data_IF_845149765758
#
_entry.id   IF_845149765758
#
_cell.length_a   1.000
_cell.length_b   1.000
_cell.length_c   1.000
_cell.angle_alpha   90.00
_cell.angle_beta   90.00
_cell.angle_gamma   90.00
#
_symmetry.space_group_name_H-M   'P 1'
#
loop_
_entity.id
_entity.type
_entity.pdbx_description
1 polymer ?
#
# COMPACT_ATOMS: atom_id res chain seq x y z
N UNK A 1 -36.05 2.90 13.70
CA UNK A 1 -36.11 3.06 12.56
C UNK A 1 -36.06 1.30 11.96
N UNK A 2 -37.15 0.86 11.40
CA UNK A 2 -37.24 -0.03 10.75
C UNK A 2 -36.55 -1.19 9.72
N UNK A 3 -35.46 -1.58 9.74
CA UNK A 3 -34.68 -2.28 8.05
C UNK A 3 -35.20 -3.23 7.91
N UNK A 4 -36.01 -3.22 6.94
CA UNK A 4 -37.27 -4.12 6.40
C UNK A 4 -36.30 -4.91 5.32
N UNK A 5 -35.11 -5.97 5.54
CA UNK A 5 -34.34 -6.18 4.73
C UNK A 5 -35.16 -7.27 3.52
N UNK A 6 -35.99 -7.45 3.14
CA UNK A 6 -37.03 -7.86 2.50
C UNK A 6 -36.09 -7.91 1.03
N UNK A 7 -35.47 -9.41 0.43
CA UNK A 7 -34.58 -9.70 -0.21
C UNK A 7 -35.72 -10.41 -1.38
N UNK A 8 -36.39 -9.56 -2.44
CA UNK A 8 -36.74 -9.95 -3.46
C UNK A 8 -36.20 -10.14 -4.42
N UNK A 9 -36.09 -11.33 -4.97
CA UNK A 9 -36.03 -11.52 -6.34
C UNK A 9 -35.94 -10.35 -7.23
N UNK A 10 -35.17 -9.72 -7.60
CA UNK A 10 -35.65 -8.97 -9.19
C UNK A 10 -34.35 -9.74 -10.80
N UNK A 11 -35.29 -9.37 -11.29
CA UNK A 11 -34.40 -9.89 -12.55
C UNK A 11 -33.48 -8.78 -13.42
N UNK A 12 -32.08 -9.83 -13.41
CA UNK A 12 -31.26 -9.14 -13.70
C UNK A 12 -31.29 -7.66 -15.04
N UNK A 13 -32.48 -7.81 -15.85
CA UNK A 13 -32.24 -6.96 -16.48
C UNK A 13 -33.08 -5.36 -15.58
N UNK A 14 -33.98 -5.75 -14.78
CA UNK A 14 -34.86 -4.85 -13.92
C UNK A 14 -33.58 -4.25 -12.70
N UNK A 15 -32.07 -5.36 -12.46
CA UNK A 15 -31.05 -4.67 -11.62
C UNK A 15 -30.43 -3.78 -12.50
N UNK A 16 -30.13 -3.95 -13.60
CA UNK A 16 -29.30 -3.58 -14.37
C UNK A 16 -30.12 -1.74 -14.83
N UNK A 17 -31.13 -1.62 -15.03
CA UNK A 17 -31.78 -0.59 -15.31
C UNK A 17 -31.98 0.78 -14.03
N UNK A 18 -31.82 -0.60 -12.86
CA UNK A 18 -32.03 0.84 -11.67
C UNK A 18 -30.64 0.83 -11.32
N UNK A 19 -29.67 0.17 -11.76
CA UNK A 19 -28.33 0.62 -11.71
C UNK A 19 -27.87 1.86 -12.45
N UNK A 20 -28.79 1.89 -14.14
CA UNK A 20 -28.07 2.87 -15.30
C UNK A 20 -28.78 4.20 -14.57
N UNK A 21 -30.08 3.70 -14.25
CA UNK A 21 -30.85 5.44 -13.58
C UNK A 21 -29.85 5.92 -12.26
N UNK A 22 -29.67 5.01 -11.03
CA UNK A 22 -28.48 5.92 -9.93
C UNK A 22 -27.34 6.49 -10.88
N UNK A 23 -26.47 6.03 -11.51
CA UNK A 23 -25.88 6.03 -12.36
C UNK A 23 -25.71 7.45 -13.07
N UNK A 24 -26.90 8.03 -13.97
CA UNK A 24 -27.51 8.60 -14.57
C UNK A 24 -27.83 9.85 -13.64
N UNK A 25 -28.47 10.06 -12.77
CA UNK A 25 -28.72 10.43 -11.56
C UNK A 25 -27.33 11.18 -11.16
N UNK A 26 -26.42 10.44 -10.44
CA UNK A 26 -25.36 11.11 -9.68
C UNK A 26 -24.49 11.51 -11.33
N UNK A 27 -24.24 11.19 -12.08
CA UNK A 27 -23.33 11.96 -13.30
C UNK A 27 -23.82 12.97 -13.52
N UNK A 28 -25.47 12.91 -13.68
CA UNK A 28 -26.29 14.60 -14.20
C UNK A 28 -25.78 15.43 -13.54
N UNK A 29 -25.66 15.63 -11.78
CA UNK A 29 -25.17 15.95 -10.83
C UNK A 29 -23.85 16.79 -11.01
N UNK A 30 -22.78 15.81 -10.77
CA UNK A 30 -21.65 15.69 -11.23
C UNK A 30 -20.95 16.48 -12.56
N UNK A 31 -21.56 16.14 -13.61
CA UNK A 31 -20.84 16.50 -14.70
C UNK A 31 -21.95 16.43 -16.08
N UNK A 32 -23.05 17.25 -16.14
CA UNK A 32 -24.07 17.36 -16.78
C UNK A 32 -23.91 17.35 -18.63
N UNK A 33 -22.86 17.88 -18.81
CA UNK A 33 -21.99 18.14 -20.25
C UNK A 33 -21.05 16.98 -20.93
N UNK A 34 -20.52 16.17 -20.19
CA UNK A 34 -19.52 15.12 -20.73
C UNK A 34 -19.81 14.63 -21.60
N UNK A 35 -19.00 14.16 -22.71
CA UNK A 35 -19.73 13.87 -23.73
C UNK A 35 -19.11 12.09 -23.46
N UNK A 36 -18.55 11.75 -22.79
CA UNK A 36 -18.67 10.33 -22.74
C UNK A 36 -19.59 9.30 -22.02
N UNK A 37 -20.23 10.15 -21.47
CA UNK A 37 -21.62 9.47 -20.73
C UNK A 37 -22.34 9.08 -21.40
N UNK A 38 -23.07 7.95 -21.15
CA UNK A 38 -24.20 7.20 -21.97
C UNK A 38 -25.60 7.44 -21.40
N UNK A 39 -25.57 7.97 -22.43
CA UNK A 39 -27.14 8.79 -22.32
C UNK A 39 -28.21 7.85 -22.35
N UNK A 40 -28.46 6.89 -23.38
CA UNK A 40 -29.03 6.16 -23.42
C UNK A 40 -29.06 4.57 -22.65
N UNK A 41 -29.87 4.11 -22.04
CA UNK A 41 -29.87 2.51 -21.56
C UNK A 41 -28.74 1.52 -22.94
N UNK A 42 -29.28 1.92 -23.74
CA UNK A 42 -28.64 0.65 -24.97
C UNK A 42 -27.03 1.25 -25.04
N UNK A 43 -26.40 2.64 -24.92
CA UNK A 43 -25.10 2.99 -24.83
C UNK A 43 -24.94 2.39 -23.23
N UNK A 44 -25.38 2.69 -22.27
CA UNK A 44 -24.96 2.13 -21.09
C UNK A 44 -24.59 0.60 -21.32
N UNK A 45 -25.90 -0.13 -21.97
CA UNK A 45 -25.28 -1.61 -22.23
C UNK A 45 -24.22 -1.97 -23.03
N UNK A 46 -23.84 -1.27 -24.07
CA UNK A 46 -22.42 -1.07 -24.66
C UNK A 46 -21.04 -1.03 -24.29
N UNK A 47 -21.49 0.59 -23.24
CA UNK A 47 -20.49 0.77 -22.53
C UNK A 47 -19.82 -0.22 -21.37
N UNK A 48 -20.69 -1.46 -20.63
CA UNK A 48 -20.82 -2.64 -19.87
C UNK A 48 -20.10 -3.64 -20.34
N UNK A 49 -20.26 -3.67 -21.86
CA UNK A 49 -19.36 -4.81 -22.65
C UNK A 49 -18.41 -4.66 -22.98
N UNK A 50 -18.58 -3.74 -23.32
CA UNK A 50 -16.81 -3.13 -23.57
C UNK A 50 -16.17 -2.76 -22.69
N UNK A 51 -16.17 -2.35 -21.22
CA UNK A 51 -15.82 -2.41 -19.99
C UNK A 51 -15.09 -4.14 -19.29
N UNK A 52 -16.14 -5.12 -19.56
CA UNK A 52 -16.04 -6.40 -19.71
C UNK A 52 -14.67 -7.22 -20.23
N UNK A 53 -15.39 -6.39 -21.91
CA UNK A 53 -14.51 -7.12 -22.71
C UNK A 53 -12.70 -6.66 -22.18
N UNK A 54 -12.58 -5.02 -22.14
CA UNK A 54 -11.26 -4.77 -21.76
C UNK A 54 -10.75 -5.26 -20.55
N UNK A 55 -11.36 -5.73 -19.39
CA UNK A 55 -11.17 -6.54 -18.39
C UNK A 55 -10.45 -7.69 -18.42
N UNK A 56 -11.61 -8.63 -19.59
CA UNK A 56 -10.56 -9.85 -19.88
C UNK A 56 -9.91 -9.88 -20.67
N UNK A 57 -9.42 -8.66 -21.96
CA UNK A 57 -8.24 -8.23 -22.75
C UNK A 57 -6.98 -7.87 -21.55
N UNK A 58 -7.62 -7.44 -20.41
CA UNK A 58 -5.90 -7.02 -19.35
C UNK A 58 -5.86 -8.68 -18.81
N UNK A 59 -6.98 -8.91 -18.35
CA UNK A 59 -6.25 -10.46 -17.51
C UNK A 59 -5.66 -11.39 -18.16
N UNK A 60 -6.09 -11.68 -19.78
CA UNK A 60 -5.21 -12.53 -20.49
C UNK A 60 -3.94 -12.09 -20.88
N UNK A 61 -3.60 -10.97 -21.17
CA UNK A 61 -2.30 -10.12 -21.16
C UNK A 61 -1.62 -10.91 -20.18
N UNK A 62 -1.88 -10.37 -19.00
CA UNK A 62 -1.63 -10.69 -17.50
C UNK A 62 -1.40 -11.88 -17.45
N UNK A 63 -2.06 -13.13 -17.51
CA UNK A 63 -1.88 -14.48 -18.16
C UNK A 63 -0.82 -15.10 -19.11
N UNK A 64 -0.97 -14.29 -20.45
CA UNK A 64 0.31 -14.56 -21.04
C UNK A 64 1.68 -14.06 -20.77
N UNK A 65 1.40 -13.19 -20.11
CA UNK A 65 3.21 -12.57 -19.75
C UNK A 65 3.28 -13.20 -18.56
N UNK A 66 2.32 -13.76 -17.51
CA UNK A 66 2.79 -14.78 -16.54
C UNK A 66 3.54 -16.03 -17.26
N UNK A 67 2.29 -16.89 -17.93
CA UNK A 67 3.13 -18.08 -18.75
C UNK A 67 4.11 -18.22 -19.58
N UNK A 68 4.28 -16.75 -19.86
CA UNK A 68 5.49 -16.69 -20.88
C UNK A 68 6.76 -15.99 -20.22
N UNK A 69 6.52 -16.05 -18.73
CA UNK A 69 7.44 -16.09 -17.84
C UNK A 69 7.96 -17.29 -17.79
N UNK A 70 9.25 -18.04 -18.12
CA UNK A 70 9.57 -19.18 -17.93
C UNK A 70 10.17 -18.74 -16.08
N UNK A 71 9.88 -19.61 -15.13
CA UNK A 71 9.77 -18.96 -13.58
C UNK A 71 11.41 -19.29 -12.92
N UNK A 72 12.14 -19.90 -14.19
CA UNK A 72 13.71 -19.87 -14.17
C UNK A 72 14.51 -18.59 -14.75
N UNK A 73 13.66 -17.59 -15.42
CA UNK A 73 14.69 -16.32 -14.88
C UNK A 73 14.22 -15.90 -13.93
N UNK A 74 15.45 -16.00 -13.02
CA UNK A 74 15.75 -15.57 -12.14
C UNK A 74 15.94 -13.76 -12.85
N UNK A 75 15.01 -13.10 -12.41
CA UNK A 75 14.91 -11.35 -12.56
C UNK A 75 16.68 -10.89 -11.99
N UNK A 76 17.61 -11.18 -11.74
CA UNK A 76 18.57 -10.78 -10.96
C UNK A 76 18.08 -9.23 -10.68
N UNK A 77 17.44 -9.12 -9.43
CA UNK A 77 17.24 -8.01 -8.94
C UNK A 77 18.66 -7.13 -9.07
N UNK A 78 19.60 -6.35 -9.62
CA UNK A 78 20.56 -5.61 -9.26
C UNK A 78 19.96 -4.40 -8.27
N UNK A 79 21.14 -4.36 -7.42
CA UNK A 79 20.22 -3.53 -6.23
C UNK A 79 20.53 -2.16 -6.71
N UNK A 80 19.33 -1.56 -6.17
CA UNK A 80 19.22 -0.03 -7.22
C UNK A 80 20.67 0.88 -6.70
N UNK A 81 21.24 0.19 -5.88
CA UNK A 81 22.23 1.27 -5.06
C UNK A 81 23.46 0.35 -5.76
N UNK A 82 23.51 -0.70 -6.46
CA UNK A 82 24.80 -1.66 -7.10
C UNK A 82 24.90 -2.72 -5.57
N UNK A 83 26.38 -2.59 -5.38
CA UNK A 83 27.03 -3.43 -4.44
C UNK A 83 26.59 -3.38 -3.11
N UNK A 84 26.02 -2.00 -2.93
CA UNK A 84 26.15 -1.59 -1.16
C UNK A 84 24.44 -2.14 -0.62
N UNK A 85 25.12 -3.28 0.37
CA UNK A 85 24.17 -4.13 1.48
C UNK A 85 23.55 -3.00 1.92
N UNK A 86 22.54 -2.68 2.11
CA UNK A 86 21.69 -1.73 3.19
C UNK A 86 21.69 -1.91 4.26
N UNK A 87 21.76 -2.29 5.28
CA UNK A 87 21.28 -2.23 6.77
C UNK A 87 19.78 -2.33 6.47
N UNK A 88 19.32 -3.63 7.21
CA UNK A 88 18.13 -4.23 7.07
C UNK A 88 17.54 -3.10 8.20
N UNK A 89 16.11 -2.53 8.01
CA UNK A 89 15.57 -1.50 8.46
C UNK A 89 15.96 -0.18 8.01
N UNK A 90 16.17 0.07 6.79
CA UNK A 90 16.43 1.29 6.21
C UNK A 90 15.83 1.42 4.72
N UNK A 91 15.07 2.40 4.60
CA UNK A 91 14.66 2.13 3.09
C UNK A 91 15.38 2.68 2.15
N UNK A 92 15.18 2.04 1.34
CA UNK A 92 16.04 1.82 -0.58
C UNK A 92 16.17 2.66 -1.15
N UNK A 93 15.51 4.12 -0.88
CA UNK A 93 16.11 5.57 -1.23
C UNK A 93 16.29 6.61 -0.65
N UNK A 94 15.75 6.32 0.81
CA UNK A 94 16.11 7.32 1.38
C UNK A 94 17.12 7.11 2.58
N UNK A 95 17.13 5.97 2.37
CA UNK A 95 18.63 5.42 3.36
C UNK A 95 18.03 5.83 4.93
N UNK A 96 17.20 5.81 5.62
CA UNK A 96 16.52 6.25 6.26
C UNK A 96 15.30 4.98 7.39
N UNK A 97 15.94 5.22 8.64
CA UNK A 97 15.43 4.09 9.10
C UNK A 97 13.72 3.65 8.95
N UNK A 98 13.36 2.79 9.19
CA UNK A 98 11.93 2.44 8.13
C UNK A 98 10.94 1.06 9.48
N UNK A 99 9.97 0.55 9.63
CA UNK A 99 9.63 -0.72 9.83
C UNK A 99 9.50 -1.62 8.85
N UNK A 100 9.88 -1.55 7.83
CA UNK A 100 9.98 -2.35 6.42
C UNK A 100 11.35 -2.99 6.29
N UNK A 101 11.27 -4.02 6.61
CA UNK A 101 12.34 -5.25 6.87
C UNK A 101 12.67 -5.47 5.32
N UNK A 102 13.89 -5.96 4.62
CA UNK A 102 14.25 -7.04 3.35
C UNK A 102 13.86 -8.61 4.15
N UNK A 103 14.70 -8.57 5.62
CA UNK A 103 14.48 -9.88 6.10
C UNK A 103 13.77 -10.41 6.89
N UNK A 104 13.21 -11.69 7.16
CA UNK A 104 12.29 -11.78 7.75
C UNK A 104 13.18 -12.22 9.00
N UNK A 105 14.45 -12.43 9.11
CA UNK A 105 15.51 -13.08 10.30
C UNK A 105 15.58 -12.14 11.18
N UNK A 106 15.31 -11.91 12.75
CA UNK A 106 15.44 -11.21 13.91
C UNK A 106 16.73 -10.41 13.65
N UNK A 107 16.38 -8.91 14.15
CA UNK A 107 17.67 -8.26 14.31
C UNK A 107 17.95 -8.29 15.85
N UNK A 108 19.57 -8.36 16.22
CA UNK A 108 19.86 -8.58 17.39
C UNK A 108 19.23 -7.22 17.86
N UNK A 109 18.51 -7.05 19.22
CA UNK A 109 17.95 -6.21 19.63
C UNK A 109 16.05 -5.86 19.70
N UNK A 110 15.46 -6.85 19.05
CA UNK A 110 14.09 -6.77 18.59
C UNK A 110 13.41 -8.39 18.37
N UNK A 111 12.95 -8.03 19.47
CA UNK A 111 12.32 -10.08 19.40
C UNK A 111 11.07 -9.71 18.38
N UNK A 112 10.86 -10.49 17.42
CA UNK A 112 9.74 -11.12 16.53
C UNK A 112 8.88 -11.26 17.29
N UNK A 113 7.55 -10.67 17.42
CA UNK A 113 6.13 -11.13 17.87
C UNK A 113 5.96 -12.02 17.54
N UNK A 114 5.01 -13.12 18.18
CA UNK A 114 4.15 -14.63 17.55
C UNK A 114 2.99 -13.98 16.86
N UNK A 115 2.90 -14.55 15.94
CA UNK A 115 1.05 -14.70 15.78
C UNK A 115 0.13 -14.67 17.24
N UNK A 116 -0.28 -13.51 16.63
CA UNK A 116 -1.37 -13.54 18.20
C UNK A 116 -2.25 -15.02 18.19
N UNK A 117 -2.72 -15.27 19.49
CA UNK A 117 -3.70 -16.27 19.93
C UNK A 117 -4.87 -16.16 19.16
N UNK A 118 -5.98 -16.44 19.34
CA UNK A 118 -7.48 -16.45 19.34
C UNK A 118 -7.95 -15.59 20.43
N UNK A 119 -7.80 -15.38 21.39
CA UNK A 119 -8.59 -14.84 22.15
C UNK A 119 -7.47 -13.64 22.29
N UNK A 120 -6.01 -13.19 22.18
CA UNK A 120 -5.37 -12.06 22.35
C UNK A 120 -5.97 -11.23 20.98
N UNK A 121 -6.12 -11.92 19.80
CA UNK A 121 -6.78 -11.49 18.29
C UNK A 121 -8.02 -10.74 18.52
N UNK A 122 -9.34 -11.19 19.23
CA UNK A 122 -10.76 -10.61 19.60
C UNK A 122 -10.40 -9.89 20.79
N UNK A 123 -9.81 -9.63 21.59
CA UNK A 123 -9.52 -9.02 22.92
C UNK A 123 -8.75 -7.94 23.07
N UNK A 124 -7.31 -7.97 22.05
CA UNK A 124 -6.09 -7.14 22.43
C UNK A 124 -5.39 -6.60 20.85
N UNK A 125 -6.01 -6.75 19.83
CA UNK A 125 -5.81 -6.32 18.41
C UNK A 125 -5.20 -5.91 17.99
N UNK A 126 -6.00 -4.25 18.73
CA UNK A 126 -5.64 -3.06 18.60
C UNK A 126 -4.20 -2.69 19.12
N UNK A 127 -4.03 -3.53 20.75
CA UNK A 127 -2.68 -2.91 21.08
C UNK A 127 -2.00 -3.83 20.98
N UNK A 128 -1.85 -4.33 20.66
CA UNK A 128 -1.04 -5.27 20.27
C UNK A 128 -0.11 -5.32 18.70
N UNK A 129 -0.73 -3.99 18.29
CA UNK A 129 -0.71 -3.39 16.62
C UNK A 129 0.48 -2.08 17.52
N UNK A 130 0.43 -2.07 18.25
CA UNK A 130 1.26 -0.76 18.74
C UNK A 130 2.48 -1.15 19.50
N UNK A 131 2.32 -1.80 20.46
CA UNK A 131 3.60 -2.34 21.28
C UNK A 131 4.25 -3.55 20.69
N UNK A 132 4.21 -4.51 19.51
CA UNK A 132 4.99 -5.04 19.00
C UNK A 132 5.94 -6.13 19.51
N UNK A 133 6.21 -6.28 20.41
CA UNK A 133 7.37 -6.60 21.10
C UNK A 133 6.51 -8.08 22.14
N UNK A 134 6.52 -8.90 22.17
CA UNK A 134 6.01 -10.23 22.93
C UNK A 134 6.69 -9.66 24.34
N UNK A 135 7.65 -8.82 24.76
CA UNK A 135 8.21 -8.21 26.27
C UNK A 135 7.83 -9.28 27.10
N UNK A 136 7.33 -9.18 28.03
CA UNK A 136 7.03 -9.77 29.56
C UNK A 136 5.56 -10.93 29.23
N UNK A 137 5.86 -11.90 29.29
CA UNK A 137 4.41 -12.55 29.09
C UNK A 137 3.48 -12.76 30.20
N UNK A 138 3.75 -11.89 31.31
CA UNK A 138 2.64 -12.14 31.95
C UNK A 138 1.64 -10.35 32.29
N UNK A 139 2.34 -9.37 30.99
CA UNK A 139 2.01 -8.68 30.96
C UNK A 139 0.87 -7.72 29.94
N UNK A 140 -0.31 -7.96 29.97
CA UNK A 140 -1.37 -7.45 29.14
C UNK A 140 -0.65 -6.56 27.59
N UNK A 141 -1.02 -7.00 26.38
CA UNK A 141 -0.61 -5.74 25.36
C UNK A 141 -1.22 -4.68 25.66
N UNK A 142 -2.08 -4.00 26.66
CA UNK A 142 -2.71 -2.66 26.78
C UNK A 142 -1.34 -2.11 27.82
N UNK A 143 -0.64 -2.57 28.64
CA UNK A 143 -0.05 -2.40 29.42
C UNK A 143 1.88 -2.69 29.01
N UNK A 144 1.51 -2.57 28.05
CA UNK A 144 3.41 -2.61 27.34
C UNK A 144 3.56 -1.65 26.58
N UNK A 145 5.10 -0.92 26.59
CA UNK A 145 5.38 -0.15 25.98
C UNK A 145 4.93 0.51 24.41
N UNK A 146 4.23 1.22 24.10
CA UNK A 146 4.19 1.17 21.85
C UNK A 146 5.43 1.15 21.47
N UNK A 147 5.88 0.72 20.51
CA UNK A 147 6.79 0.62 19.89
C UNK A 147 7.80 2.21 19.25
N UNK A 148 8.68 2.30 19.38
CA UNK A 148 8.80 3.63 18.62
C UNK A 148 8.19 4.07 17.11
N UNK A 149 7.95 4.81 16.77
CA UNK A 149 7.58 4.96 15.43
C UNK A 149 8.71 5.68 15.05
N UNK A 150 9.43 5.30 13.61
CA UNK A 150 10.71 5.53 12.82
C UNK A 150 9.56 6.74 12.24
N UNK A 151 10.35 8.25 12.06
CA UNK A 151 10.33 9.33 11.66
C UNK A 151 9.58 9.04 10.15
N UNK A 152 10.09 8.41 9.27
CA UNK A 152 9.57 8.14 8.19
C UNK A 152 8.43 7.01 7.89
N UNK A 153 8.06 6.31 8.83
CA UNK A 153 6.78 6.13 8.94
C UNK A 153 5.91 6.84 9.64
N UNK A 154 5.59 8.04 10.56
CA UNK A 154 5.07 8.53 10.96
C UNK A 154 4.01 9.28 9.83
N UNK A 155 2.77 8.45 9.91
CA UNK A 155 1.50 8.98 8.85
C UNK A 155 0.90 10.12 9.40
N UNK A 156 1.22 11.26 8.78
CA UNK A 156 0.26 13.02 8.82
C UNK A 156 0.83 13.30 9.59
N UNK A 157 1.95 13.62 9.99
CA UNK A 157 2.62 14.83 10.69
C UNK A 157 3.01 15.41 9.79
N UNK A 158 2.68 16.74 9.86
CA UNK A 158 3.06 18.02 9.36
C UNK A 158 4.38 18.16 9.65
N UNK A 159 5.23 18.61 8.66
CA UNK A 159 6.88 19.05 9.09
C UNK A 159 6.44 20.36 9.04
N UNK A 160 6.31 20.54 10.72
CA UNK A 160 6.29 22.11 11.07
C UNK A 160 7.55 22.27 11.42
N UNK A 161 7.70 23.72 10.24
CA UNK A 161 9.17 24.47 10.29
C UNK A 161 9.97 24.94 11.49
N UNK A 162 9.11 24.98 12.54
CA UNK A 162 8.99 25.12 14.09
C UNK A 162 9.96 24.94 14.58
N UNK A 163 10.44 23.42 14.65
CA UNK A 163 11.53 22.91 16.03
C UNK A 163 12.83 22.97 15.10
N UNK A 164 13.32 24.26 15.39
CA UNK A 164 14.60 24.45 15.60
C UNK A 164 15.66 23.93 16.34
N UNK A 165 15.27 22.82 16.73
CA UNK A 165 16.25 21.79 17.70
C UNK A 165 15.87 20.17 16.38
N UNK A 166 15.71 20.16 15.65
CA UNK A 166 15.83 19.12 14.92
C UNK A 166 16.72 19.67 13.60
N UNK A 167 17.62 20.20 14.08
CA UNK A 167 18.87 20.26 13.10
C UNK A 167 19.86 19.01 13.29
N UNK A 168 18.63 17.73 11.98
CA UNK A 168 19.54 17.04 11.82
C UNK A 168 21.37 17.48 11.56
N UNK A 169 22.07 16.42 12.28
CA UNK A 169 23.14 16.71 11.75
C UNK A 169 23.16 16.05 10.38
N UNK A 170 23.19 17.15 9.96
CA UNK A 170 23.11 16.96 7.67
C UNK A 170 23.38 15.87 7.24
N UNK A 171 23.44 14.39 7.14
CA UNK A 171 24.04 13.58 6.78
C UNK A 171 24.91 14.32 5.94
N UNK A 172 26.41 13.94 6.19
CA UNK A 172 27.65 14.94 5.73
C UNK A 172 27.69 14.76 4.21
N UNK A 173 27.28 15.68 3.71
CA UNK A 173 27.67 15.71 2.26
C UNK A 173 28.19 14.94 1.14
N UNK A 174 29.35 14.25 2.33
CA UNK A 174 30.61 13.55 1.78
C UNK A 174 30.03 11.97 1.66
N UNK A 175 29.29 11.76 3.12
CA UNK A 175 28.51 10.61 3.17
C UNK A 175 27.41 10.66 2.42
N UNK A 176 26.53 11.48 2.30
CA UNK A 176 25.28 10.94 1.19
C UNK A 176 26.35 10.68 -0.08
N UNK A 177 27.76 11.39 -0.57
CA UNK A 177 27.98 11.26 -1.58
C UNK A 177 28.57 9.89 -1.78
N UNK A 178 29.07 9.38 -0.75
CA UNK A 178 29.30 7.99 -0.68
C UNK A 178 28.52 6.75 -0.92
N UNK A 179 26.95 7.51 -0.42
CA UNK A 179 25.83 6.23 -0.85
C UNK A 179 25.50 6.59 -2.06
N UNK A 180 25.45 7.45 -2.62
CA UNK A 180 24.78 7.49 -3.98
C UNK A 180 26.01 7.48 -4.69
N UNK A 181 25.64 6.07 -4.97
CA UNK A 181 27.71 5.41 -6.11
C UNK A 181 27.74 6.13 -7.41
N UNK A 182 29.33 6.31 -7.82
CA UNK A 182 29.49 7.20 -9.01
C UNK A 182 28.68 6.92 -10.43
N UNK A 183 28.17 6.13 -10.34
CA UNK A 183 27.41 5.91 -11.59
C UNK A 183 26.26 6.81 -11.78
N UNK A 184 25.68 7.59 -10.58
CA UNK A 184 24.61 8.18 -10.51
C UNK A 184 24.93 9.91 -10.68
N UNK A 185 26.11 10.00 -10.18
CA UNK A 185 26.46 11.44 -10.20
C UNK A 185 26.64 11.52 -11.93
N UNK A 186 27.55 10.45 -12.66
CA UNK A 186 27.83 10.64 -14.19
C UNK A 186 26.83 10.14 -15.24
N UNK A 187 25.63 10.25 -14.30
CA UNK A 187 24.20 10.30 -15.07
C UNK A 187 23.23 11.32 -15.16
N UNK A 188 23.48 12.30 -14.55
CA UNK A 188 23.12 13.79 -13.79
C UNK A 188 23.77 14.90 -14.63
N UNK A 189 25.29 14.57 -14.57
CA UNK A 189 25.95 15.42 -15.61
C UNK A 189 26.07 15.22 -17.25
N UNK A 190 25.29 14.26 -17.59
CA UNK A 190 24.77 13.56 -19.20
C UNK A 190 23.43 15.01 -19.79
#
# INVERSE_FOLDING_TARGET
>A
MSYSASKTWVSPQTKELETWTKIRDSIMRISPRSPFIPKTFADWLEHRVAIKEDQLRKVARKIARISGRDDRQEITIHPVLGVKEIEDRRALVLARETIWRQSLESFPGRRLAPWPSYEEYKHEGDDRSKSGDPGNVTVNWKQRKPLPQYLFDEVGRRTTVDNEEDKEPGLDELLAMEFVGASLILLLDS
#
